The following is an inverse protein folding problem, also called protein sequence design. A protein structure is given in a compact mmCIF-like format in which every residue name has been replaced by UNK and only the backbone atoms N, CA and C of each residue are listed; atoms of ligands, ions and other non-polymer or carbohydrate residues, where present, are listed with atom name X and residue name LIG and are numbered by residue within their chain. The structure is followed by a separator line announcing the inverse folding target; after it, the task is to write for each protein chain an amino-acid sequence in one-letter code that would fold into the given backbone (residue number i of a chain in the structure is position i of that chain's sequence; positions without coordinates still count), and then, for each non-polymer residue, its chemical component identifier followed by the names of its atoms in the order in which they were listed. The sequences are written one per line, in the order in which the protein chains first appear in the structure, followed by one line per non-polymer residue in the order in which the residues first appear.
data_IF_840032996693
#
_entry.id   IF_840032996693
#
_cell.length_a   1.000
_cell.length_b   1.000
_cell.length_c   1.000
_cell.angle_alpha   90.00
_cell.angle_beta   90.00
_cell.angle_gamma   90.00
#
_symmetry.space_group_name_H-M   'P 1'
#
loop_
_entity.id
_entity.type
_entity.pdbx_description
1 polymer ?
#
# COMPACT_ATOMS: atom_id res chain seq x y z
N UNK A 1 -44.95 75.92 25.94
CA UNK A 1 -45.94 74.79 24.89
C UNK A 1 -45.02 74.29 24.19
N UNK A 2 -43.86 72.94 24.23
CA UNK A 2 -44.43 71.65 24.63
C UNK A 2 -45.40 70.96 23.40
N UNK A 3 -44.69 69.78 22.39
CA UNK A 3 -44.05 68.49 23.23
C UNK A 3 -43.20 68.11 21.84
N UNK A 4 -42.08 67.28 22.38
CA UNK A 4 -41.27 66.31 21.91
C UNK A 4 -41.47 65.88 21.13
N UNK A 5 -40.91 65.65 19.66
CA UNK A 5 -40.68 64.01 18.64
C UNK A 5 -40.97 62.79 19.55
N UNK A 6 -41.61 61.72 19.28
CA UNK A 6 -41.30 60.57 20.09
C UNK A 6 -40.30 59.52 18.92
N UNK A 7 -39.04 59.32 19.79
CA UNK A 7 -38.91 57.97 19.61
C UNK A 7 -39.83 56.93 19.20
N UNK A 8 -39.71 56.09 18.35
CA UNK A 8 -40.50 54.80 18.21
C UNK A 8 -39.67 53.65 18.01
N UNK A 9 -39.46 52.98 19.21
CA UNK A 9 -38.53 51.50 19.19
C UNK A 9 -38.56 50.89 18.00
N UNK A 10 -37.60 50.02 17.54
CA UNK A 10 -37.33 49.15 16.49
C UNK A 10 -38.10 47.89 17.51
N UNK A 11 -39.06 47.21 16.82
CA UNK A 11 -39.49 45.85 16.90
C UNK A 11 -38.83 45.18 15.93
N UNK A 12 -37.85 44.56 16.85
CA UNK A 12 -36.90 43.11 16.01
C UNK A 12 -38.78 42.35 15.69
N UNK A 13 -39.09 42.42 14.21
CA UNK A 13 -39.99 41.50 13.91
C UNK A 13 -38.86 39.94 14.00
N UNK A 14 -39.11 38.79 14.92
CA UNK A 14 -38.55 37.50 14.33
C UNK A 14 -38.80 37.03 13.28
N UNK A 15 -37.68 37.05 12.46
CA UNK A 15 -38.79 36.00 11.18
C UNK A 15 -38.56 34.49 11.62
N UNK A 16 -40.27 34.19 11.07
CA UNK A 16 -41.07 33.42 10.77
C UNK A 16 -39.73 32.04 10.73
N UNK A 17 -39.58 30.97 11.56
CA UNK A 17 -39.50 30.04 11.38
C UNK A 17 -39.93 29.01 10.22
N UNK A 18 -39.83 28.83 9.17
CA UNK A 18 -40.07 27.91 7.88
C UNK A 18 -39.92 26.85 7.99
N UNK A 19 -40.74 26.20 8.95
CA UNK A 19 -40.78 24.66 9.30
C UNK A 19 -41.50 24.09 7.90
N UNK A 20 -40.02 23.84 6.98
CA UNK A 20 -40.53 22.66 6.02
C UNK A 20 -38.99 22.76 5.02
N UNK A 21 -37.89 22.50 5.46
CA UNK A 21 -36.75 22.47 4.63
C UNK A 21 -35.82 21.61 5.77
N UNK A 22 -35.92 20.20 5.84
CA UNK A 22 -34.79 19.72 6.62
C UNK A 22 -33.51 19.67 5.72
N UNK A 23 -32.26 20.61 5.70
CA UNK A 23 -31.19 20.90 5.18
C UNK A 23 -30.30 19.43 4.30
N UNK A 24 -30.14 19.30 3.51
CA UNK A 24 -29.62 18.38 2.90
C UNK A 24 -28.15 18.07 3.12
N UNK A 25 -27.49 16.92 3.64
CA UNK A 25 -26.24 16.93 3.60
C UNK A 25 -25.88 17.15 2.11
N UNK A 26 -24.37 18.04 2.45
CA UNK A 26 -23.96 17.60 0.99
C UNK A 26 -22.03 18.02 1.01
N UNK A 27 -21.89 17.27 2.44
CA UNK A 27 -20.66 16.62 2.64
C UNK A 27 -20.00 15.32 1.48
N UNK A 28 -19.36 15.51 0.76
CA UNK A 28 -18.77 14.31 -0.35
C UNK A 28 -18.36 12.98 0.68
N UNK A 29 -17.63 13.07 1.81
CA UNK A 29 -17.50 12.51 2.65
C UNK A 29 -18.73 11.65 3.76
N UNK A 30 -19.81 12.03 3.19
CA UNK A 30 -20.85 11.25 4.47
C UNK A 30 -21.41 9.51 3.40
N UNK A 31 -20.89 9.21 4.30
CA UNK A 31 -21.10 7.35 4.13
C UNK A 31 -22.53 6.86 4.46
N UNK A 32 -23.01 5.53 3.58
CA UNK A 32 -24.22 5.30 4.11
C UNK A 32 -24.20 3.75 4.67
N UNK A 33 -24.44 3.86 5.93
CA UNK A 33 -23.87 2.33 6.57
C UNK A 33 -25.65 2.00 7.13
N UNK A 34 -26.00 0.68 6.53
CA UNK A 34 -27.27 0.01 6.81
C UNK A 34 -28.57 0.71 7.05
N UNK A 35 -28.52 1.68 5.59
CA UNK A 35 -29.59 2.16 5.34
C UNK A 35 -29.83 3.92 6.33
N UNK A 36 -28.70 3.80 7.00
CA UNK A 36 -28.74 5.61 7.42
C UNK A 36 -27.17 5.75 6.99
N UNK A 37 -27.51 8.01 6.79
CA UNK A 37 -26.48 8.31 6.90
C UNK A 37 -25.46 8.65 7.75
N UNK A 38 -24.20 8.50 8.03
CA UNK A 38 -23.63 8.70 8.58
C UNK A 38 -23.85 10.07 9.72
N UNK A 39 -24.13 11.12 8.93
CA UNK A 39 -24.52 12.58 9.61
C UNK A 39 -26.19 12.59 10.12
N UNK A 40 -27.01 11.83 9.56
CA UNK A 40 -28.30 11.39 10.55
C UNK A 40 -29.38 12.54 9.63
N UNK A 41 -29.14 12.79 8.39
CA UNK A 41 -29.55 13.84 7.47
C UNK A 41 -30.05 13.41 6.01
N UNK A 42 -31.25 13.52 5.80
CA UNK A 42 -31.55 12.80 3.88
C UNK A 42 -30.32 13.43 3.14
N UNK A 43 -30.21 13.01 2.22
CA UNK A 43 -29.45 13.20 0.88
C UNK A 43 -30.36 13.16 -0.02
N UNK A 44 -30.02 13.44 -1.42
CA UNK A 44 -30.84 13.96 -2.79
C UNK A 44 -30.71 12.01 -2.99
N UNK A 45 -31.38 11.77 -3.67
CA UNK A 45 -31.63 10.24 -4.15
C UNK A 45 -30.98 10.74 -5.72
N UNK A 46 -30.26 10.21 -5.85
CA UNK A 46 -29.90 9.94 -7.63
C UNK A 46 -30.07 8.87 -7.56
N UNK A 47 -30.65 8.54 -8.69
CA UNK A 47 -30.89 6.93 -9.23
C UNK A 47 -29.41 6.56 -9.70
N UNK A 48 -28.97 5.07 -8.03
CA UNK A 48 -27.93 4.82 -8.22
C UNK A 48 -28.17 3.92 -9.33
N UNK A 49 -27.53 3.47 -10.02
CA UNK A 49 -27.61 2.26 -11.19
C UNK A 49 -27.47 0.96 -10.29
N UNK A 50 -28.04 -0.02 -10.63
CA UNK A 50 -28.16 -1.12 -9.77
C UNK A 50 -26.89 -1.39 -9.57
N UNK A 51 -26.21 -1.89 -8.85
CA UNK A 51 -24.93 -2.44 -8.45
C UNK A 51 -25.32 -3.82 -9.12
N UNK A 52 -24.81 -3.63 -10.14
CA UNK A 52 -24.79 -5.02 -11.30
C UNK A 52 -24.37 -6.48 -9.94
N UNK A 53 -24.65 -7.46 -9.82
CA UNK A 53 -24.34 -8.53 -8.61
C UNK A 53 -22.87 -8.77 -8.61
N UNK A 54 -22.21 -8.45 -7.48
CA UNK A 54 -20.97 -8.63 -6.85
C UNK A 54 -21.10 -10.44 -6.98
N UNK A 55 -20.45 -10.67 -8.08
CA UNK A 55 -20.64 -12.12 -7.96
C UNK A 55 -19.93 -12.33 -6.52
N UNK A 56 -20.37 -13.07 -5.65
CA UNK A 56 -20.28 -13.46 -4.22
C UNK A 56 -19.34 -14.54 -4.20
N UNK A 57 -17.79 -13.52 -4.23
CA UNK A 57 -16.86 -13.80 -3.73
C UNK A 57 -16.88 -15.12 -2.57
N UNK A 58 -16.42 -16.48 -2.52
CA UNK A 58 -16.83 -17.00 -1.39
C UNK A 58 -16.12 -17.09 -0.12
N UNK A 59 -15.59 -18.26 0.96
CA UNK A 59 -14.96 -18.17 1.58
C UNK A 59 -13.89 -18.80 1.13
N UNK A 60 -13.95 -19.73 -0.17
CA UNK A 60 -13.31 -20.88 -0.76
C UNK A 60 -12.28 -20.31 -1.68
N UNK A 61 -12.98 -19.03 -2.40
CA UNK A 61 -12.47 -18.18 -3.32
C UNK A 61 -11.38 -17.09 -2.41
N UNK A 62 -11.43 -16.77 -1.33
CA UNK A 62 -10.89 -15.92 -0.48
C UNK A 62 -9.20 -16.85 0.42
N UNK A 63 -9.76 -18.11 0.56
CA UNK A 63 -8.78 -19.40 1.01
C UNK A 63 -7.46 -19.66 -0.61
N UNK A 64 -8.21 -19.08 -1.57
CA UNK A 64 -7.23 -19.86 -2.30
C UNK A 64 -6.41 -18.84 -2.74
N UNK A 65 -6.47 -17.57 -1.70
CA UNK A 65 -5.04 -16.21 -2.31
C UNK A 65 -4.43 -16.57 -1.32
N UNK A 66 -4.51 -17.51 0.06
CA UNK A 66 -3.58 -17.50 1.12
C UNK A 66 -2.57 -18.77 1.01
N UNK A 67 -1.52 -18.79 0.79
CA UNK A 67 -0.68 -19.70 1.20
C UNK A 67 -1.10 -20.50 2.62
N UNK A 68 -1.13 -22.08 2.14
CA UNK A 68 -2.22 -22.92 3.41
C UNK A 68 -1.51 -22.93 4.47
N UNK A 69 -1.58 -22.71 5.67
CA UNK A 69 -0.83 -22.82 7.23
C UNK A 69 0.08 -23.98 6.75
N UNK A 70 1.66 -23.07 6.73
CA UNK A 70 2.35 -24.65 6.84
C UNK A 70 2.01 -24.26 8.70
N UNK A 71 2.29 -26.03 8.78
CA UNK A 71 2.47 -26.71 10.17
C UNK A 71 3.11 -25.89 11.25
N UNK A 72 2.86 -24.38 11.87
CA UNK A 72 3.48 -24.16 12.69
C UNK A 72 3.51 -24.67 13.83
N UNK A 73 4.47 -25.65 14.61
CA UNK A 73 4.15 -25.89 15.71
C UNK A 73 3.71 -24.75 16.99
N UNK A 74 2.59 -24.08 17.16
CA UNK A 74 2.14 -23.53 18.08
C UNK A 74 3.41 -23.05 18.83
N UNK A 75 3.81 -21.42 18.97
CA UNK A 75 4.15 -20.75 19.61
C UNK A 75 3.52 -20.36 20.56
N UNK A 76 3.17 -21.26 21.82
CA UNK A 76 2.26 -20.53 22.61
C UNK A 76 1.21 -19.64 22.84
N UNK A 77 0.82 -18.95 22.51
CA UNK A 77 -0.13 -17.65 23.03
C UNK A 77 -0.39 -17.40 24.78
N UNK A 78 0.29 -16.92 25.02
CA UNK A 78 0.60 -16.31 26.24
C UNK A 78 -0.82 -15.10 26.20
N UNK A 79 -1.71 -15.70 26.51
CA UNK A 79 -3.18 -14.50 26.97
C UNK A 79 -2.68 -13.85 28.34
N UNK A 80 -2.70 -12.42 28.08
CA UNK A 80 -3.22 -11.66 29.10
C UNK A 80 -3.52 -10.43 28.70
N UNK A 81 -5.19 -10.37 28.82
CA UNK A 81 -5.25 -10.03 30.43
C UNK A 81 -5.34 -8.26 30.39
N UNK A 82 -6.66 -7.78 30.72
CA UNK A 82 -7.06 -7.07 30.66
C UNK A 82 -6.28 -6.00 31.94
N UNK A 83 -5.98 -4.95 31.67
CA UNK A 83 -5.90 -3.26 32.34
C UNK A 83 -5.80 -3.63 34.01
N UNK A 84 -4.50 -3.62 34.69
CA UNK A 84 -4.09 -2.78 35.89
C UNK A 84 -2.94 -1.92 35.49
N UNK A 85 -3.44 -0.45 36.03
CA UNK A 85 -2.45 0.66 35.78
C UNK A 85 -1.37 0.46 36.68
N UNK A 86 -0.32 1.23 36.52
CA UNK A 86 0.52 1.64 38.03
C UNK A 86 1.63 2.56 36.49
N UNK A 87 1.52 3.63 37.36
CA UNK A 87 2.50 4.78 36.49
C UNK A 87 4.13 4.50 37.16
N UNK A 88 5.11 3.78 36.43
CA UNK A 88 6.25 4.72 36.67
C UNK A 88 6.76 5.29 35.50
N UNK A 89 6.81 6.68 35.71
CA UNK A 89 7.52 7.97 35.17
C UNK A 89 9.46 7.34 35.10
N UNK A 90 9.84 6.94 34.65
CA UNK A 90 11.39 6.98 33.87
C UNK A 90 11.15 7.94 32.90
N UNK A 91 11.83 8.97 33.16
CA UNK A 91 12.51 10.04 32.23
C UNK A 91 13.75 9.82 31.83
N UNK A 92 13.33 9.21 30.70
CA UNK A 92 14.56 8.94 29.89
C UNK A 92 14.35 10.38 28.37
N UNK A 93 15.48 10.99 28.86
CA UNK A 93 15.62 12.24 27.75
C UNK A 93 17.00 11.42 27.10
N UNK A 94 16.44 10.98 25.78
CA UNK A 94 17.54 10.28 24.56
C UNK A 94 16.34 10.82 23.00
N UNK A 95 17.34 11.64 22.73
CA UNK A 95 17.03 12.62 21.52
C UNK A 95 16.67 12.14 20.43
N UNK A 96 14.86 12.10 20.20
CA UNK A 96 14.71 11.30 18.73
C UNK A 96 15.59 12.04 17.91
N UNK A 97 16.67 11.18 17.32
CA UNK A 97 16.90 11.33 15.74
C UNK A 97 15.59 10.77 15.17
N UNK A 98 15.17 11.76 14.86
CA UNK A 98 14.05 11.16 13.96
C UNK A 98 14.89 10.86 12.25
N UNK A 99 14.47 9.04 12.06
CA UNK A 99 14.78 8.68 10.99
C UNK A 99 15.62 9.54 9.70
N UNK A 100 16.63 10.14 9.84
CA UNK A 100 16.83 10.71 8.30
C UNK A 100 16.19 10.02 6.94
N UNK A 101 15.19 10.64 6.82
CA UNK A 101 14.93 9.96 5.14
C UNK A 101 15.80 10.55 4.29
N UNK A 102 16.51 9.43 3.88
CA UNK A 102 17.57 9.88 3.03
C UNK A 102 16.61 10.10 1.56
N UNK A 103 17.15 11.18 0.61
CA UNK A 103 16.52 11.40 -0.40
C UNK A 103 15.25 12.68 -0.26
N UNK A 104 15.29 13.45 1.11
CA UNK A 104 14.22 14.41 1.30
C UNK A 104 14.81 15.30 0.29
N UNK A 105 16.03 15.72 0.46
CA UNK A 105 16.33 16.74 -0.46
C UNK A 105 16.66 15.91 -2.21
N UNK A 106 15.90 14.70 -2.51
CA UNK A 106 16.16 14.17 -3.97
C UNK A 106 15.15 15.38 -5.05
N UNK A 107 15.12 15.06 -5.75
CA UNK A 107 14.75 16.39 -7.07
C UNK A 107 13.35 15.46 -7.13
N UNK A 108 12.85 14.48 -7.57
CA UNK A 108 11.91 13.64 -7.75
C UNK A 108 10.55 13.85 -6.27
N UNK A 109 11.19 14.12 -5.17
CA UNK A 109 10.43 15.13 -4.33
C UNK A 109 9.95 15.52 -4.37
N UNK A 110 9.71 16.37 -5.57
CA UNK A 110 8.98 17.36 -5.99
C UNK A 110 7.83 17.04 -7.02
N UNK A 111 7.63 15.81 -6.85
CA UNK A 111 6.17 15.15 -7.64
C UNK A 111 5.97 14.32 -6.15
N UNK A 112 4.34 13.96 -6.38
CA UNK A 112 3.54 13.58 -5.35
C UNK A 112 3.94 14.02 -4.27
N UNK A 113 4.33 15.33 -3.92
CA UNK A 113 4.64 15.89 -2.31
C UNK A 113 3.23 15.82 -1.68
N UNK A 114 2.15 15.88 -1.95
CA UNK A 114 0.73 15.64 -1.45
C UNK A 114 0.87 14.11 -0.67
N UNK A 115 1.07 13.36 -1.04
CA UNK A 115 0.81 12.28 -0.75
C UNK A 115 2.25 11.33 -0.41
N UNK A 116 2.97 12.53 -0.01
CA UNK A 116 4.68 11.99 0.59
C UNK A 116 4.20 11.80 1.98
N UNK A 117 3.44 12.16 2.86
CA UNK A 117 3.24 11.97 3.95
C UNK A 117 2.35 10.95 4.28
N UNK A 118 1.49 9.97 3.27
CA UNK A 118 0.82 8.94 3.20
C UNK A 118 1.65 7.21 3.31
N UNK A 119 2.86 7.70 3.05
CA UNK A 119 3.68 6.31 2.81
C UNK A 119 4.85 6.16 3.61
N UNK A 120 5.37 5.63 3.98
CA UNK A 120 6.63 5.26 5.05
C UNK A 120 7.73 3.79 4.39
N UNK A 121 8.90 3.86 4.75
CA UNK A 121 9.00 2.83 5.11
C UNK A 121 9.19 1.79 6.10
N UNK A 122 8.59 0.49 6.83
CA UNK A 122 8.05 0.14 7.83
C UNK A 122 9.15 -0.72 8.32
N UNK A 123 9.39 -1.04 9.75
CA UNK A 123 10.31 -2.05 9.73
C UNK A 123 9.95 -3.29 9.22
N UNK A 124 11.03 -4.76 8.39
CA UNK A 124 10.48 -5.71 8.38
C UNK A 124 10.94 -6.85 9.02
N UNK A 125 11.91 -6.32 10.12
CA UNK A 125 12.79 -7.30 11.04
C UNK A 125 12.26 -8.30 11.65
N UNK A 126 10.67 -8.58 11.99
CA UNK A 126 9.59 -9.24 12.42
C UNK A 126 8.75 -9.89 11.64
N UNK A 127 9.35 -9.82 10.35
CA UNK A 127 8.30 -10.24 9.15
C UNK A 127 8.84 -11.71 9.19
N UNK A 128 8.43 -12.99 9.41
CA UNK A 128 8.52 -14.47 9.17
C UNK A 128 8.32 -14.42 7.73
N UNK A 129 9.70 -15.15 7.32
CA UNK A 129 10.48 -15.72 6.22
C UNK A 129 10.93 -17.17 6.18
N UNK A 130 11.17 -17.85 4.96
CA UNK A 130 11.44 -19.07 4.89
C UNK A 130 12.64 -18.82 5.58
N UNK A 131 13.12 -20.04 6.22
CA UNK A 131 13.95 -20.47 6.99
C UNK A 131 15.74 -20.84 5.92
N UNK A 132 16.19 -21.21 6.79
CA UNK A 132 17.82 -21.71 5.81
C UNK A 132 17.81 -23.02 5.77
N UNK A 133 16.61 -23.86 6.92
CA UNK A 133 16.64 -25.23 6.44
C UNK A 133 15.27 -25.76 6.72
N UNK A 134 14.38 -24.73 5.73
CA UNK A 134 12.90 -24.54 5.68
C UNK A 134 12.40 -26.18 5.19
N UNK A 135 13.74 -26.56 3.99
CA UNK A 135 13.13 -27.67 3.07
C UNK A 135 12.73 -28.71 4.13
N UNK A 136 13.21 -28.99 5.29
CA UNK A 136 13.58 -29.78 6.51
C UNK A 136 12.22 -29.89 7.55
N UNK A 137 12.50 -28.61 7.87
CA UNK A 137 12.00 -28.18 9.36
C UNK A 137 10.14 -27.19 8.75
N UNK A 138 10.34 -26.82 7.66
CA UNK A 138 8.95 -25.77 7.75
C UNK A 138 9.12 -25.07 8.45
N UNK A 139 10.34 -24.15 8.77
CA UNK A 139 10.31 -23.22 9.98
C UNK A 139 10.26 -21.66 9.30
N UNK A 140 9.62 -21.10 9.70
CA UNK A 140 9.99 -19.75 9.22
C UNK A 140 10.53 -18.80 10.39
N UNK A 141 11.12 -18.26 10.21
CA UNK A 141 12.22 -16.74 10.92
C UNK A 141 12.11 -15.88 10.71
N UNK A 142 12.63 -14.55 11.70
CA UNK A 142 12.12 -12.96 11.37
C UNK A 142 13.39 -13.00 10.09
N UNK A 143 13.09 -11.89 9.35
CA UNK A 143 13.51 -11.83 8.16
C UNK A 143 14.55 -11.11 8.30
N UNK A 144 14.73 -9.86 9.34
CA UNK A 144 15.96 -8.45 9.75
C UNK A 144 15.40 -7.59 8.49
N UNK A 145 16.48 -6.82 8.17
CA UNK A 145 16.44 -5.30 7.87
C UNK A 145 16.23 -6.00 6.01
N UNK A 146 15.24 -4.91 5.21
CA UNK A 146 14.87 -5.17 3.77
C UNK A 146 16.21 -4.82 3.15
N UNK A 147 16.36 -5.48 1.64
CA UNK A 147 17.46 -5.54 1.16
C UNK A 147 17.59 -4.04 0.72
N UNK A 148 16.51 -3.52 0.34
CA UNK A 148 16.13 -2.16 -0.85
C UNK A 148 15.80 -1.15 0.23
N UNK A 149 16.08 0.34 -0.22
CA UNK A 149 15.99 0.76 0.06
C UNK A 149 14.10 2.02 -0.50
N UNK A 150 13.25 2.13 -0.38
CA UNK A 150 12.41 2.56 -0.57
C UNK A 150 12.97 4.58 -0.69
N UNK A 151 12.72 4.83 -2.19
CA UNK A 151 13.00 5.75 -2.51
C UNK A 151 12.00 7.39 -2.68
N UNK A 152 10.65 6.77 -3.41
CA UNK A 152 9.85 7.19 -3.66
C UNK A 152 8.73 6.10 -3.86
N UNK A 153 7.39 6.80 -4.10
CA UNK A 153 6.11 6.57 -4.14
C UNK A 153 5.28 7.48 -4.88
N UNK A 154 5.04 6.74 -6.24
CA UNK A 154 3.91 7.75 -7.23
C UNK A 154 2.52 7.39 -7.15
N UNK A 155 1.48 8.52 -7.23
CA UNK A 155 0.01 7.64 -7.48
C UNK A 155 -0.33 8.40 -8.84
N UNK A 156 -0.32 7.61 -9.82
CA UNK A 156 -0.76 8.48 -11.44
C UNK A 156 -2.30 7.87 -11.69
N UNK A 157 -3.32 8.43 -12.51
CA UNK A 157 -3.93 8.02 -12.91
C UNK A 157 -4.05 8.10 -15.09
N UNK A 158 -4.95 7.50 -15.39
CA UNK A 158 -4.84 7.08 -17.21
C UNK A 158 -6.10 7.40 -17.24
N UNK A 159 -5.94 7.60 -18.78
CA UNK A 159 -7.30 7.03 -19.49
C UNK A 159 -7.74 5.99 -20.03
N UNK A 160 -6.35 4.97 -20.12
CA UNK A 160 -6.59 3.68 -20.60
C UNK A 160 -5.72 2.58 -19.55
N UNK A 161 -6.63 1.56 -19.30
CA UNK A 161 -5.68 0.32 -18.50
C UNK A 161 -4.38 0.08 -19.36
N UNK A 162 -3.77 0.05 -20.56
CA UNK A 162 -3.08 -0.10 -21.39
C UNK A 162 -1.75 0.71 -21.22
N UNK A 163 -1.78 2.21 -20.81
CA UNK A 163 -1.11 2.97 -20.70
C UNK A 163 -0.93 3.25 -19.16
N UNK A 164 -1.26 2.13 -18.41
CA UNK A 164 -0.49 1.45 -17.55
C UNK A 164 0.81 0.68 -17.04
N UNK A 165 1.24 0.43 -18.33
CA UNK A 165 2.27 -0.67 -18.53
C UNK A 165 3.71 0.12 -19.00
N UNK A 166 4.24 -0.58 -17.90
CA UNK A 166 5.78 -0.12 -18.34
C UNK A 166 6.41 1.30 -17.93
N UNK A 167 6.06 1.75 -16.84
CA UNK A 167 5.79 3.09 -16.70
C UNK A 167 7.26 3.49 -16.69
N UNK A 168 8.17 2.52 -15.90
CA UNK A 168 9.49 2.80 -15.89
C UNK A 168 10.07 3.83 -17.30
N UNK A 169 9.69 3.49 -18.72
CA UNK A 169 9.54 4.36 -19.96
C UNK A 169 9.19 5.73 -20.02
N UNK A 170 8.67 5.56 -19.22
CA UNK A 170 7.83 7.01 -19.76
C UNK A 170 8.66 7.87 -18.22
N UNK A 171 8.78 7.08 -16.99
CA UNK A 171 8.99 7.74 -15.71
C UNK A 171 11.04 8.19 -16.03
N UNK A 172 11.80 7.70 -17.00
CA UNK A 172 13.01 8.14 -17.58
C UNK A 172 12.73 9.73 -18.48
N UNK A 173 11.65 9.57 -18.49
CA UNK A 173 11.64 11.40 -19.51
C UNK A 173 10.99 12.41 -18.93
N UNK A 174 10.45 12.03 -17.78
CA UNK A 174 10.47 12.77 -16.35
C UNK A 174 11.49 14.37 -16.04
N UNK A 175 11.02 14.97 -16.03
CA UNK A 175 11.58 16.29 -15.27
C UNK A 175 11.73 15.44 -13.73
N UNK A 176 12.84 15.39 -13.63
CA UNK A 176 13.69 15.22 -11.99
C UNK A 176 12.97 13.77 -11.75
N UNK A 177 13.47 12.90 -12.84
CA UNK A 177 12.78 11.54 -12.87
C UNK A 177 14.03 10.76 -11.99
N UNK A 178 13.30 9.58 -11.00
CA UNK A 178 13.68 8.71 -9.99
C UNK A 178 14.80 8.19 -10.88
N UNK A 179 14.91 7.09 -11.68
CA UNK A 179 15.19 6.40 -12.41
C UNK A 179 16.63 7.05 -13.07
N UNK A 180 16.50 8.28 -13.52
CA UNK A 180 17.33 9.55 -14.12
C UNK A 180 18.73 9.72 -12.85
N UNK A 181 18.18 10.57 -12.09
CA UNK A 181 18.43 10.49 -10.67
C UNK A 181 19.69 9.19 -9.86
N UNK A 182 19.08 8.03 -10.20
CA UNK A 182 19.24 6.97 -9.81
C UNK A 182 20.60 6.37 -10.79
N UNK A 183 20.41 6.38 -11.98
CA UNK A 183 21.24 5.81 -13.03
C UNK A 183 22.46 6.95 -12.83
N UNK A 184 22.70 8.09 -12.38
CA UNK A 184 23.41 9.01 -12.12
C UNK A 184 24.41 9.05 -11.09
N UNK A 185 23.24 9.10 -9.75
CA UNK A 185 24.18 8.90 -8.37
C UNK A 185 24.70 7.70 -8.17
N UNK A 186 24.25 6.89 -8.25
CA UNK A 186 24.25 5.38 -7.89
C UNK A 186 24.05 4.27 -9.42
N UNK A 187 25.53 5.01 -10.18
CA UNK A 187 25.50 4.18 -11.51
C UNK A 187 25.26 2.21 -11.24
N UNK A 188 25.82 1.73 -10.36
CA UNK A 188 26.10 0.49 -10.00
C UNK A 188 25.17 -0.24 -9.28
N UNK A 189 24.15 0.67 -8.42
CA UNK A 189 23.06 0.72 -8.23
C UNK A 189 21.91 -0.31 -9.35
N UNK A 190 20.81 -1.06 -9.10
CA UNK A 190 19.47 -1.31 -9.88
C UNK A 190 17.98 -0.33 -9.11
N UNK A 191 17.35 0.08 -9.60
CA UNK A 191 16.07 0.40 -8.98
C UNK A 191 14.96 -1.00 -9.38
N UNK A 192 14.25 -1.43 -8.13
CA UNK A 192 13.17 -2.35 -8.29
C UNK A 192 11.51 -1.12 -8.03
N UNK A 193 11.36 -1.49 -9.19
CA UNK A 193 9.75 -0.76 -9.47
C UNK A 193 8.35 -2.50 -9.07
N UNK A 194 7.30 -1.76 -8.08
CA UNK A 194 6.60 -2.21 -8.00
C UNK A 194 5.48 -1.27 -8.32
N UNK A 195 4.72 -1.41 -9.11
CA UNK A 195 3.33 -1.12 -10.13
C UNK A 195 2.16 -1.69 -9.44
N UNK A 196 1.66 -1.08 -8.80
CA UNK A 196 0.21 -1.83 -8.50
C UNK A 196 -0.94 -1.12 -9.20
N UNK A 197 -1.52 -1.92 -10.18
CA UNK A 197 -2.72 -1.09 -10.77
C UNK A 197 -3.89 -1.85 -10.42
N UNK A 198 -4.12 -0.49 -10.00
CA UNK A 198 -5.71 -0.50 -9.04
C UNK A 198 -6.95 -0.34 -9.71
N UNK A 199 -8.31 -1.69 -9.31
CA UNK A 199 -9.16 -1.67 -9.98
C UNK A 199 -10.14 -0.64 -10.00
N UNK A 200 -9.75 0.50 -10.19
CA UNK A 200 -11.17 1.53 -10.32
C UNK A 200 -11.26 1.92 -12.13
N UNK A 201 -12.09 3.01 -12.00
CA UNK A 201 -12.85 3.67 -13.56
C UNK A 201 -11.82 4.84 -13.48
N UNK A 202 -10.78 5.12 -12.92
CA UNK A 202 -9.77 5.98 -13.09
C UNK A 202 -8.02 5.64 -13.50
N UNK A 203 -8.00 3.89 -13.67
CA UNK A 203 -6.85 3.84 -13.75
C UNK A 203 -5.77 3.81 -13.13
N UNK A 204 -6.29 3.82 -11.55
CA UNK A 204 -5.29 4.29 -11.11
C UNK A 204 -3.69 3.26 -10.87
N UNK A 205 -2.60 3.79 -10.47
CA UNK A 205 -1.51 3.14 -10.29
C UNK A 205 -0.55 3.43 -9.13
N UNK A 206 -0.87 3.00 -8.13
CA UNK A 206 0.18 3.23 -7.12
C UNK A 206 1.85 2.48 -7.92
N UNK A 207 3.01 3.52 -7.75
CA UNK A 207 4.17 2.75 -7.95
C UNK A 207 5.27 3.15 -6.76
N UNK A 208 5.85 2.24 -6.60
CA UNK A 208 6.83 2.20 -5.50
C UNK A 208 8.62 1.79 -6.26
N UNK A 209 9.01 3.14 -5.51
CA UNK A 209 10.61 2.73 -6.09
C UNK A 209 11.26 2.42 -5.14
N UNK A 210 12.01 1.42 -4.76
CA UNK A 210 13.19 1.07 -4.24
C UNK A 210 14.97 0.96 -4.71
N UNK A 211 15.80 1.43 -3.83
CA UNK A 211 17.28 1.48 -4.55
C UNK A 211 17.77 0.60 -3.84
N UNK A 212 18.23 -0.97 -4.57
CA UNK A 212 18.60 -1.44 -4.78
C UNK A 212 20.20 -1.44 -4.19
N UNK A 213 21.08 -2.20 -2.72
CA UNK A 213 22.41 -1.81 -2.95
C UNK A 213 23.24 -2.52 -4.53
N UNK A 214 24.33 -1.94 -4.79
CA UNK A 214 24.76 -2.60 -6.08
C UNK A 214 25.09 -4.46 -5.38
N UNK A 215 25.30 -5.10 -6.59
CA UNK A 215 25.48 -6.18 -6.55
C UNK A 215 26.96 -6.66 -6.52
N UNK A 216 27.69 -6.35 -5.27
CA UNK A 216 29.20 -6.68 -5.33
C UNK A 216 29.31 -8.26 -6.13
N UNK A 217 29.87 -7.78 -7.31
CA UNK A 217 30.55 -9.32 -8.31
C UNK A 217 31.76 -9.81 -7.45
N UNK A 218 32.25 -9.72 -6.72
CA UNK A 218 33.68 -9.18 -6.21
C UNK A 218 33.71 -10.05 -4.64
N UNK A 219 33.08 -10.22 -3.58
CA UNK A 219 33.41 -11.07 -2.48
C UNK A 219 32.69 -12.39 -2.53
N UNK A 220 33.23 -13.07 -1.74
CA UNK A 220 32.83 -14.43 -1.08
C UNK A 220 31.40 -14.40 -0.41
N UNK A 221 30.92 -13.10 -0.56
CA UNK A 221 29.89 -12.83 0.53
C UNK A 221 28.33 -12.54 -0.53
N UNK A 222 28.44 -12.93 -1.79
CA UNK A 222 27.22 -13.32 -2.71
C UNK A 222 26.54 -14.37 -2.12
N UNK A 223 24.98 -13.17 -1.00
CA UNK A 223 24.32 -14.39 -0.11
C UNK A 223 23.52 -15.13 -1.01
N UNK A 224 23.10 -16.46 -0.82
CA UNK A 224 21.95 -17.21 -1.35
C UNK A 224 21.21 -16.08 -2.08
N UNK A 225 20.33 -15.22 -1.31
CA UNK A 225 19.39 -14.50 -1.88
C UNK A 225 19.43 -13.56 -3.24
N UNK A 226 21.04 -12.93 -3.21
CA UNK A 226 21.20 -12.37 -4.14
C UNK A 226 21.54 -12.81 -5.78
N UNK A 227 21.25 -14.22 -5.48
CA UNK A 227 21.84 -15.34 -6.50
C UNK A 227 20.34 -15.25 -7.09
N UNK A 228 19.55 -15.95 -6.17
CA UNK A 228 18.05 -15.97 -6.69
C UNK A 228 17.22 -14.78 -6.99
N UNK A 229 17.79 -13.44 -6.67
CA UNK A 229 17.45 -12.26 -7.33
C UNK A 229 17.66 -11.86 -8.53
N UNK A 230 19.07 -12.35 -8.68
CA UNK A 230 19.70 -11.54 -9.81
C UNK A 230 19.43 -12.87 -10.55
N UNK A 231 18.87 -14.19 -10.82
CA UNK A 231 18.49 -15.06 -11.41
C UNK A 231 16.81 -14.67 -12.05
N UNK A 232 16.19 -14.08 -11.02
CA UNK A 232 14.94 -12.85 -10.76
C UNK A 232 14.42 -11.94 -12.00
N UNK A 233 15.98 -11.05 -12.16
CA UNK A 233 15.74 -10.17 -12.98
C UNK A 233 16.38 -10.32 -14.09
N UNK A 234 17.20 -11.28 -14.59
CA UNK A 234 18.35 -10.97 -15.71
C UNK A 234 17.72 -12.28 -16.14
N UNK A 235 17.70 -13.45 -15.66
CA UNK A 235 17.70 -14.68 -16.24
C UNK A 235 16.08 -15.58 -16.12
N UNK A 236 15.20 -15.44 -15.41
CA UNK A 236 13.91 -16.05 -14.94
C UNK A 236 13.28 -16.02 -16.78
N UNK A 237 12.74 -16.91 -17.14
CA UNK A 237 11.45 -15.97 -17.52
C UNK A 237 9.96 -16.24 -16.41
N UNK A 238 9.21 -15.64 -17.15
CA UNK A 238 8.05 -15.39 -16.65
C UNK A 238 7.22 -16.19 -16.12
N UNK A 239 7.25 -17.76 -16.55
CA UNK A 239 6.31 -18.43 -15.73
C UNK A 239 7.87 -19.05 -14.12
N UNK A 240 8.76 -18.84 -14.20
CA UNK A 240 9.76 -18.43 -13.05
C UNK A 240 9.63 -17.51 -11.98
N UNK A 241 9.19 -16.35 -12.75
CA UNK A 241 8.77 -15.00 -11.54
C UNK A 241 7.29 -15.29 -10.90
N UNK A 242 6.84 -15.65 -12.21
CA UNK A 242 5.23 -15.78 -11.33
C UNK A 242 4.91 -16.40 -10.20
N UNK A 243 5.37 -17.83 -10.43
CA UNK A 243 6.12 -18.79 -8.88
C UNK A 243 7.63 -18.56 -7.95
N UNK A 244 7.74 -16.89 -7.99
CA UNK A 244 8.55 -16.77 -6.99
C UNK A 244 8.22 -14.93 -6.24
N UNK A 245 7.81 -14.44 -7.22
CA UNK A 245 7.34 -13.02 -6.68
C UNK A 245 6.11 -13.35 -5.13
N UNK A 246 6.28 -12.97 -4.75
CA UNK A 246 5.62 -12.89 -2.86
C UNK A 246 5.46 -11.56 -2.29
N UNK A 247 4.28 -11.42 -2.05
CA UNK A 247 3.42 -10.25 -1.51
C UNK A 247 3.47 -10.60 -0.14
N UNK A 248 3.52 -9.95 1.26
CA UNK A 248 3.16 -10.29 1.96
C UNK A 248 2.12 -8.72 2.58
N UNK A 249 0.87 -8.52 2.91
CA UNK A 249 0.28 -7.75 3.53
C UNK A 249 0.50 -8.01 4.82
N UNK A 250 0.13 -6.47 5.96
CA UNK A 250 -0.08 -5.94 7.18
C UNK A 250 -0.98 -5.54 7.30
N UNK A 251 -1.88 -5.44 7.64
CA UNK A 251 -3.35 -4.80 7.84
C UNK A 251 -3.26 -4.24 9.19
N UNK A 252 -2.25 -2.95 9.47
CA UNK A 252 -2.36 -2.57 10.59
C UNK A 252 -3.25 -1.52 10.78
N UNK A 253 -3.65 -0.87 10.49
CA UNK A 253 -5.50 0.04 10.91
C UNK A 253 -6.75 -0.22 9.63
N UNK A 254 -8.22 -0.70 10.09
CA UNK A 254 -8.94 -0.56 9.23
C UNK A 254 -9.57 -1.07 9.52
N UNK A 255 -10.91 -1.45 9.16
CA UNK A 255 -12.72 -1.68 9.19
C UNK A 255 -11.88 -3.72 9.35
N UNK A 256 -12.55 -4.34 10.67
CA UNK A 256 -12.84 -5.36 10.98
C UNK A 256 -12.87 -6.64 10.04
N UNK A 257 -13.57 -5.70 8.63
CA UNK A 257 -14.11 -6.92 7.77
C UNK A 257 -13.33 -6.73 6.87
N UNK A 258 -12.10 -5.69 7.02
CA UNK A 258 -10.88 -6.11 6.04
C UNK A 258 -9.65 -6.96 6.17
N UNK A 259 -9.48 -7.49 7.97
CA UNK A 259 -8.86 -8.43 8.41
C UNK A 259 -8.99 -9.57 7.90
N UNK A 260 -10.64 -9.63 7.53
CA UNK A 260 -11.01 -10.93 7.27
C UNK A 260 -10.45 -11.33 5.47
N UNK A 261 -10.35 -10.09 4.62
CA UNK A 261 -10.03 -10.42 3.30
C UNK A 261 -8.74 -10.08 2.82
N UNK A 262 -7.86 -9.18 4.27
CA UNK A 262 -6.34 -9.34 3.75
C UNK A 262 -5.77 -9.92 5.24
N UNK A 263 -5.66 -11.06 5.06
CA UNK A 263 -4.75 -11.87 6.14
C UNK A 263 -3.59 -11.90 5.98
N UNK A 264 -2.78 -11.56 6.73
CA UNK A 264 -1.26 -10.74 7.37
C UNK A 264 -0.87 -12.33 6.98
N UNK A 265 -0.66 -12.81 5.31
CA UNK A 265 0.08 -13.93 5.29
C UNK A 265 0.53 -14.02 3.29
N UNK A 266 1.63 -14.55 3.44
CA UNK A 266 2.46 -14.16 2.23
C UNK A 266 1.19 -14.78 0.83
N UNK A 267 1.50 -13.79 -0.39
CA UNK A 267 0.69 -14.64 -1.42
C UNK A 267 1.98 -14.64 -2.77
N UNK A 268 1.81 -15.74 -3.59
CA UNK A 268 2.75 -15.76 -5.30
C UNK A 268 1.21 -14.87 -5.50
N UNK A 269 1.63 -13.50 -6.05
CA UNK A 269 0.95 -13.07 -6.67
C UNK A 269 0.76 -13.46 -8.27
N UNK A 270 1.91 -14.56 -8.67
CA UNK A 270 1.93 -14.45 -10.11
C UNK A 270 0.74 -15.26 -10.31
N UNK A 271 0.70 -16.37 -9.53
CA UNK A 271 -0.47 -17.57 -9.43
C UNK A 271 -2.35 -17.30 -10.12
N UNK A 272 -2.06 -15.84 -9.06
CA UNK A 272 -3.08 -14.78 -8.59
C UNK A 272 -3.63 -14.07 -9.67
N UNK A 273 -2.66 -13.34 -9.72
CA UNK A 273 -2.42 -11.93 -10.74
C UNK A 273 -1.66 -11.94 -12.20
N UNK A 274 -2.16 -11.51 -13.02
CA UNK A 274 -1.49 -11.40 -14.15
C UNK A 274 -0.58 -10.09 -13.79
N UNK A 275 0.97 -10.84 -14.19
CA UNK A 275 2.04 -9.88 -13.77
C UNK A 275 2.64 -9.16 -15.21
N UNK A 276 3.15 -8.53 -14.99
CA UNK A 276 4.06 -7.85 -16.56
C UNK A 276 5.41 -7.27 -15.55
N UNK A 277 6.62 -8.06 -16.65
CA UNK A 277 7.99 -8.03 -15.75
C UNK A 277 9.01 -7.07 -16.97
N UNK A 278 9.13 -5.75 -17.07
CA UNK A 278 9.75 -5.00 -17.77
C UNK A 278 11.34 -4.56 -16.56
N UNK A 279 12.34 -4.84 -17.87
CA UNK A 279 13.90 -4.57 -17.27
C UNK A 279 14.65 -3.80 -18.51
N UNK A 280 15.69 -3.20 -17.93
CA UNK A 280 16.60 -2.72 -18.51
C UNK A 280 17.82 -2.26 -17.26
N UNK A 281 18.84 -2.17 -17.83
CA UNK A 281 20.04 -2.20 -16.85
C UNK A 281 19.95 -1.49 -15.92
N UNK A 282 19.26 -0.69 -15.45
CA UNK A 282 19.30 0.47 -14.33
C UNK A 282 18.00 0.22 -13.50
N UNK A 283 16.74 -0.72 -13.99
CA UNK A 283 15.69 -0.67 -13.09
C UNK A 283 15.12 -2.31 -13.83
N UNK A 284 14.66 -2.71 -12.72
CA UNK A 284 13.65 -4.00 -12.99
C UNK A 284 12.21 -3.34 -12.40
N UNK A 285 10.64 -3.40 -13.05
CA UNK A 285 9.56 -2.99 -12.74
C UNK A 285 8.59 -4.56 -13.50
N UNK A 286 7.55 -4.38 -12.15
CA UNK A 286 6.78 -5.12 -12.13
C UNK A 286 5.65 -4.87 -11.63
N UNK A 287 4.78 -4.83 -12.87
CA UNK A 287 3.61 -4.56 -13.15
C UNK A 287 2.46 -5.52 -12.25
N UNK A 288 1.90 -5.16 -11.21
CA UNK A 288 0.86 -6.36 -10.69
C UNK A 288 -0.85 -5.93 -10.99
N UNK A 289 -1.42 -6.48 -12.11
CA UNK A 289 -3.05 -6.00 -12.59
C UNK A 289 -3.63 -6.47 -11.72
N UNK A 290 -4.10 -6.34 -10.31
CA UNK A 290 -4.96 -6.40 -9.71
C UNK A 290 -6.60 -6.64 -10.14
N UNK A 291 -6.92 -6.18 -10.79
CA UNK A 291 -8.41 -6.55 -11.64
C UNK A 291 -8.30 -7.41 -12.65
N UNK A 292 -6.97 -8.36 -12.78
CA UNK A 292 -7.13 -9.59 -13.74
C UNK A 292 -7.75 -10.81 -12.97
N UNK A 293 -7.99 -10.31 -11.28
CA UNK A 293 -8.52 -11.47 -10.64
C UNK A 293 -9.96 -11.21 -9.69
N UNK A 294 -11.42 -11.33 -9.91
CA UNK A 294 -12.42 -11.47 -9.55
C UNK A 294 -11.91 -10.96 -7.84
N UNK A 295 -11.19 -11.95 -6.86
CA UNK A 295 -11.09 -12.32 -6.20
C UNK A 295 -10.07 -10.66 -5.70
N UNK A 296 -9.28 -10.90 -6.12
CA UNK A 296 -8.21 -9.28 -6.29
C UNK A 296 -9.26 -8.57 -6.23
N UNK A 297 -9.69 -7.96 -7.49
CA UNK A 297 -10.33 -6.64 -7.47
C UNK A 297 -11.28 -6.64 -6.62
N UNK A 298 -12.13 -7.44 -5.87
CA UNK A 298 -12.82 -7.14 -5.17
C UNK A 298 -12.58 -7.05 -3.60
N UNK A 299 -11.09 -7.59 -3.47
CA UNK A 299 -10.40 -6.57 -2.05
C UNK A 299 -9.59 -5.16 -2.38
N UNK A 300 -9.08 -5.42 -3.19
CA UNK A 300 -8.61 -3.79 -3.76
C UNK A 300 -9.48 -2.62 -3.91
N UNK A 301 -10.93 -3.30 -4.50
CA UNK A 301 -12.04 -2.08 -4.44
C UNK A 301 -12.36 -2.21 -2.96
N UNK A 302 -12.64 -3.13 -2.28
CA UNK A 302 -12.43 -2.95 -0.76
C UNK A 302 -11.43 -2.03 -0.11
N UNK A 303 -10.08 -2.07 -0.60
CA UNK A 303 -9.00 -1.35 0.11
C UNK A 303 -9.21 0.13 -0.48
N UNK A 304 -9.11 0.31 -1.64
CA UNK A 304 -9.47 1.80 -2.11
C UNK A 304 -10.66 2.08 -1.26
N UNK A 305 -11.17 2.15 -1.38
CA UNK A 305 -13.31 2.47 -0.22
C UNK A 305 -12.71 3.09 0.98
N UNK A 306 -11.48 2.29 1.28
CA UNK A 306 -11.20 2.70 2.77
C UNK A 306 -10.00 3.63 2.85
N UNK A 307 -9.24 3.60 1.67
CA UNK A 307 -8.04 4.12 1.44
C UNK A 307 -7.33 5.08 2.56
N UNK A 308 -8.60 5.77 2.50
CA UNK A 308 -8.10 7.21 3.69
C UNK A 308 -8.53 6.85 5.52
N UNK A 309 -8.69 6.04 5.65
CA UNK A 309 -8.80 5.30 6.78
C UNK A 309 -8.06 3.85 7.18
N UNK A 310 -7.29 3.39 6.00
CA UNK A 310 -6.84 2.02 6.27
C UNK A 310 -4.91 2.38 6.30
N UNK A 311 -4.08 1.63 7.35
CA UNK A 311 -2.55 1.83 7.06
C UNK A 311 -2.53 0.10 7.02
N UNK A 312 -1.99 0.01 6.18
CA UNK A 312 -0.78 -1.43 5.57
C UNK A 312 0.80 -1.34 5.02
N UNK A 313 1.14 -2.26 5.91
CA UNK A 313 2.19 -2.37 5.26
C UNK A 313 2.04 -3.67 4.26
N UNK A 314 2.78 -3.28 2.95
CA UNK A 314 3.48 -4.34 1.92
C UNK A 314 4.64 -5.11 2.21
N UNK A 315 5.63 -6.22 2.64
CA UNK A 315 6.42 -6.41 2.35
C UNK A 315 6.94 -7.77 0.95
N UNK A 316 7.80 -7.32 0.23
CA UNK A 316 8.01 -7.55 -1.23
C UNK A 316 9.21 -9.04 -0.77
N UNK A 317 9.11 -10.09 -1.16
CA UNK A 317 10.19 -10.94 -1.23
C UNK A 317 10.58 -12.25 -2.51
N UNK A 318 11.08 -12.68 -2.78
CA UNK A 318 11.37 -13.71 -3.61
C UNK A 318 11.66 -15.10 -3.05
N UNK A 319 10.09 -16.06 -3.37
CA UNK A 319 10.47 -17.43 -2.88
C UNK A 319 11.67 -17.99 -2.99
N UNK A 320 12.23 -18.81 -2.16
CA UNK A 320 12.84 -19.75 -2.24
C UNK A 320 12.36 -21.14 -2.29
N UNK A 321 12.67 -22.25 -3.24
CA UNK A 321 11.99 -23.18 -3.44
C UNK A 321 13.07 -24.50 -3.44
N UNK A 322 15.12 -24.67 -2.88
CA UNK A 322 15.35 -25.35 -2.69
C UNK A 322 16.53 -24.96 -1.54
N UNK A 323 17.29 -25.63 -0.95
CA UNK A 323 18.20 -25.02 -0.06
C UNK A 323 19.24 -24.00 -0.24
N UNK A 324 19.63 -23.91 -1.32
CA UNK A 324 20.90 -23.20 -2.09
C UNK A 324 20.14 -21.87 -2.62
N UNK A 325 19.06 -21.52 -2.11
CA UNK A 325 17.92 -20.67 -2.04
C UNK A 325 17.74 -19.82 -1.09
N UNK A 326 17.62 -20.51 -0.04
CA UNK A 326 17.77 -19.79 1.32
C UNK A 326 18.73 -19.81 2.10
N UNK A 327 18.27 -18.62 3.08
CA UNK A 327 17.17 -18.45 3.29
C UNK A 327 16.59 -17.20 2.81
N UNK A 328 15.14 -16.83 2.88
CA UNK A 328 14.50 -15.97 2.12
C UNK A 328 14.83 -14.38 3.13
N UNK A 329 15.07 -13.23 2.18
CA UNK A 329 14.87 -12.08 2.97
C UNK A 329 13.87 -10.74 2.25
N UNK A 330 13.50 -9.98 2.76
CA UNK A 330 12.59 -8.92 2.42
C UNK A 330 13.86 -8.25 1.56
N UNK A 331 13.31 -7.99 0.12
CA UNK A 331 13.43 -7.27 -1.00
C UNK A 331 13.06 -5.97 -0.38
N UNK A 332 11.86 -5.37 0.07
CA UNK A 332 11.79 -4.09 -0.01
C UNK A 332 10.37 -3.82 0.73
N UNK A 333 10.16 -2.65 1.68
CA UNK A 333 8.79 -2.86 2.23
C UNK A 333 7.95 -0.92 2.03
N UNK A 334 6.80 -0.96 2.05
CA UNK A 334 6.17 0.39 2.23
C UNK A 334 5.31 -0.14 3.23
N UNK A 335 4.68 1.00 3.92
CA UNK A 335 3.30 1.14 4.63
C UNK A 335 2.47 2.49 3.53
N UNK A 336 1.47 1.94 3.30
CA UNK A 336 0.22 3.05 2.73
C UNK A 336 -0.78 3.61 4.09
N UNK A 337 -0.18 4.76 4.14
CA UNK A 337 -1.00 5.15 5.49
C UNK A 337 -2.14 6.59 4.58
N UNK A 338 -3.50 6.09 4.88
CA UNK A 338 -4.61 7.43 4.76
C UNK A 338 -4.22 7.38 3.36
N UNK A 339 -3.85 7.00 2.24
CA UNK A 339 -4.08 7.32 0.97
C UNK A 339 -4.80 8.05 0.76
N UNK A 340 -5.00 9.25 -0.10
CA UNK A 340 -6.12 10.05 -0.59
C UNK A 340 -6.07 9.42 -1.95
N UNK A 341 -6.68 8.88 -2.70
CA UNK A 341 -6.65 8.39 -4.22
C UNK A 341 -7.13 9.93 -4.67
N UNK A 342 -7.80 11.00 -4.82
CA UNK A 342 -8.10 12.29 -5.18
C UNK A 342 -6.80 12.66 -5.09
N UNK A 343 -5.78 12.57 -4.77
CA UNK A 343 -4.53 13.00 -5.14
C UNK A 343 -3.84 12.43 -6.63
N UNK A 344 -4.10 11.52 -7.07
CA UNK A 344 -3.65 10.88 -8.47
C UNK A 344 -3.43 11.81 -9.01
N UNK A 345 -2.43 11.89 -9.49
CA UNK A 345 -1.71 13.11 -11.12
C UNK A 345 -1.97 12.41 -12.39
N UNK A 346 -2.61 13.38 -13.27
CA UNK A 346 -2.10 12.38 -14.69
C UNK A 346 -0.83 12.07 -14.86
N UNK A 347 -0.08 11.36 -15.62
CA UNK A 347 1.11 10.84 -15.58
C UNK A 347 1.45 11.76 -17.28
N UNK A 348 2.46 13.11 -17.07
CA UNK A 348 3.00 13.90 -17.70
C UNK A 348 4.02 13.24 -18.78
#
# INVERSE_FOLDING_TARGET
MSVASPLHSRINSVPSIDSNSVPFCRRKSCTRLELEWSCGRPHPIEPVAPMEVVHSVTVEDLDEYIEPEDNNKEAELVASGAWESDNVLVTANTGAVEPEFAFDDAPFTAYSREIRKMWSEPDSSNVEVRGKTYMDDQVKVPAGKAIGKLLHVDLWKFDTAEERHHLAMREETRPHSVLVYCREKFPDSRVFILNIELPNADNLSLMAYWLLPPVHKTCDEDTTFNRLFAKFCDDGDDEFRDGRFKLIPNLVEGPWLLQSLVPNRPALTGTKLTQRYFRRSNYFELDLDVSSSTTAQYIGSMCQSWASYLQMHLYLTIQGENEDELQEQILGSIDVTYLDLELAKEFE
#
